data_IF_512608767985
#
_entry.id   IF_512608767985
#
_cell.length_a   1.000
_cell.length_b   1.000
_cell.length_c   1.000
_cell.angle_alpha   90.00
_cell.angle_beta   90.00
_cell.angle_gamma   90.00
#
_symmetry.space_group_name_H-M   'P 1'
#
loop_
_entity.id
_entity.type
_entity.pdbx_description
1 polymer ?
2 polymer ?
3 non-polymer ?
4 water ?
#
# COMPACT_ATOMS: atom_id res chain seq x y z
N UNK A 1 -10.19 4.24 23.94
CA UNK A 1 -9.58 3.51 22.82
C UNK A 1 -9.10 2.15 23.32
N UNK A 2 -9.57 1.06 22.68
CA UNK A 2 -9.04 -0.21 23.17
C UNK A 2 -7.55 -0.43 22.81
N UNK A 3 -6.83 -1.20 23.62
CA UNK A 3 -5.47 -1.62 23.26
C UNK A 3 -5.49 -2.81 22.28
N UNK A 4 -4.90 -2.61 21.11
CA UNK A 4 -4.78 -3.69 20.12
C UNK A 4 -3.33 -3.81 19.69
N UNK A 5 -2.74 -4.98 19.90
CA UNK A 5 -1.33 -5.22 19.53
C UNK A 5 -1.22 -5.33 18.02
N UNK A 6 -0.16 -4.74 17.46
CA UNK A 6 0.06 -4.68 16.03
C UNK A 6 -0.37 -5.98 15.32
N UNK A 7 -1.39 -5.89 14.48
CA UNK A 7 -1.94 -7.06 13.80
C UNK A 7 -0.95 -7.59 12.78
N UNK A 8 -0.26 -6.70 12.08
CA UNK A 8 0.69 -7.17 11.06
C UNK A 8 1.95 -7.70 11.72
N UNK A 9 2.42 -7.04 12.82
CA UNK A 9 3.61 -7.59 13.48
C UNK A 9 3.31 -8.99 14.02
N UNK A 10 2.08 -9.20 14.49
CA UNK A 10 1.73 -10.48 15.08
C UNK A 10 1.82 -11.61 14.09
N UNK A 11 1.64 -11.29 12.82
CA UNK A 11 1.72 -12.24 11.72
C UNK A 11 3.03 -12.19 10.92
N UNK A 12 4.00 -11.37 11.37
CA UNK A 12 5.29 -11.35 10.73
C UNK A 12 5.32 -10.60 9.42
N UNK A 13 4.31 -9.75 9.18
CA UNK A 13 4.15 -9.10 7.87
C UNK A 13 4.89 -7.76 7.75
N UNK A 14 5.89 -7.74 6.86
CA UNK A 14 6.78 -6.58 6.70
C UNK A 14 7.22 -6.53 5.24
N UNK A 15 6.46 -5.80 4.43
CA UNK A 15 6.82 -5.62 3.02
C UNK A 15 7.47 -4.28 2.75
N UNK A 16 8.03 -4.14 1.56
CA UNK A 16 8.73 -2.93 1.17
C UNK A 16 8.34 -2.63 -0.30
N UNK A 17 9.03 -1.67 -0.93
CA UNK A 17 8.76 -1.34 -2.35
C UNK A 17 9.83 -1.74 -3.32
N UNK A 18 10.97 -2.21 -2.84
CA UNK A 18 12.11 -2.59 -3.70
C UNK A 18 12.21 -4.08 -3.85
N UNK A 19 13.41 -4.58 -4.07
CA UNK A 19 13.53 -6.04 -4.21
C UNK A 19 13.35 -6.74 -2.85
N UNK A 20 12.79 -7.97 -2.83
CA UNK A 20 12.29 -8.77 -3.96
C UNK A 20 10.79 -8.58 -4.19
N UNK A 21 10.24 -7.40 -3.88
CA UNK A 21 8.82 -7.13 -4.05
C UNK A 21 8.48 -6.57 -5.42
N UNK A 22 9.48 -6.03 -6.09
CA UNK A 22 9.28 -5.32 -7.34
C UNK A 22 9.80 -6.05 -8.54
N UNK A 23 9.91 -7.37 -8.48
CA UNK A 23 10.54 -8.09 -9.57
C UNK A 23 9.65 -8.20 -10.81
N UNK A 24 8.40 -7.78 -10.71
CA UNK A 24 7.51 -7.87 -11.86
C UNK A 24 6.88 -6.53 -12.26
N UNK A 25 7.31 -5.45 -11.61
CA UNK A 25 6.88 -4.14 -12.03
C UNK A 25 7.55 -3.79 -13.38
N UNK A 26 7.03 -2.77 -14.09
CA UNK A 26 7.70 -2.40 -15.37
C UNK A 26 9.17 -1.99 -15.21
N UNK A 27 9.99 -2.36 -16.18
CA UNK A 27 11.39 -1.97 -16.20
C UNK A 27 11.56 -0.60 -16.79
N UNK A 28 12.17 0.33 -16.05
CA UNK A 28 12.34 1.72 -16.51
C UNK A 28 13.11 1.78 -17.84
N UNK A 29 12.58 2.57 -18.77
CA UNK A 29 13.10 2.62 -20.14
C UNK A 29 13.96 3.80 -20.50
N UNK A 30 13.74 4.94 -19.85
CA UNK A 30 14.37 6.21 -20.25
C UNK A 30 15.01 6.85 -19.03
N UNK A 31 16.04 7.65 -19.33
CA UNK A 31 16.64 8.54 -18.32
C UNK A 31 15.83 9.82 -18.39
N UNK A 32 15.36 10.27 -17.25
CA UNK A 32 14.69 11.57 -17.18
C UNK A 32 15.76 12.68 -17.33
N UNK A 33 15.55 13.68 -18.23
CA UNK A 33 16.57 14.72 -18.42
C UNK A 33 16.94 15.44 -17.10
N UNK A 34 18.23 15.48 -16.80
CA UNK A 34 18.72 16.11 -15.58
C UNK A 34 18.90 15.13 -14.44
N UNK A 35 18.42 13.88 -14.58
CA UNK A 35 18.51 12.88 -13.52
C UNK A 35 19.54 11.80 -13.86
N UNK A 36 20.00 11.06 -12.84
CA UNK A 36 20.85 9.87 -13.09
C UNK A 36 19.96 8.76 -13.63
N UNK A 37 20.59 7.82 -14.29
CA UNK A 37 19.85 6.71 -14.89
C UNK A 37 19.30 5.73 -13.89
N UNK A 38 18.06 5.32 -14.12
CA UNK A 38 17.44 4.14 -13.49
C UNK A 38 17.03 3.13 -14.54
N UNK A 39 17.53 3.33 -15.75
CA UNK A 39 17.20 2.47 -16.90
C UNK A 39 17.61 1.02 -16.65
N UNK A 40 16.70 0.08 -16.90
CA UNK A 40 16.99 -1.34 -16.71
C UNK A 40 16.68 -1.84 -15.31
N UNK A 41 16.29 -0.95 -14.40
CA UNK A 41 15.85 -1.34 -13.05
C UNK A 41 14.33 -1.45 -13.02
N UNK A 42 13.78 -2.37 -12.21
CA UNK A 42 12.35 -2.36 -11.99
C UNK A 42 11.90 -1.10 -11.25
N UNK A 43 10.72 -0.59 -11.61
CA UNK A 43 10.12 0.54 -10.89
C UNK A 43 9.76 0.10 -9.45
N UNK A 44 9.68 1.08 -8.56
CA UNK A 44 9.18 0.81 -7.20
C UNK A 44 7.76 0.30 -7.26
N UNK A 45 7.39 -0.56 -6.28
CA UNK A 45 6.02 -1.02 -6.32
C UNK A 45 4.96 0.04 -6.08
N UNK A 46 5.36 1.10 -5.36
CA UNK A 46 4.41 2.15 -4.95
C UNK A 46 3.90 1.90 -3.55
N UNK A 47 3.96 2.92 -2.69
CA UNK A 47 3.45 2.73 -1.33
C UNK A 47 1.98 2.29 -1.29
N UNK A 48 1.18 2.71 -2.25
CA UNK A 48 -0.24 2.29 -2.24
C UNK A 48 -0.35 0.77 -2.44
N UNK A 49 0.50 0.21 -3.31
CA UNK A 49 0.47 -1.21 -3.54
C UNK A 49 1.04 -1.97 -2.34
N UNK A 50 2.11 -1.48 -1.75
CA UNK A 50 2.71 -2.13 -0.61
C UNK A 50 1.75 -2.14 0.60
N UNK A 51 1.07 -1.04 0.87
CA UNK A 51 0.13 -1.01 2.00
C UNK A 51 -1.01 -1.99 1.72
N UNK A 52 -1.57 -1.94 0.52
CA UNK A 52 -2.66 -2.86 0.21
C UNK A 52 -2.24 -4.31 0.24
N UNK A 53 -1.09 -4.64 -0.31
CA UNK A 53 -0.63 -6.05 -0.26
C UNK A 53 -0.39 -6.58 1.13
N UNK A 54 0.12 -5.75 2.05
CA UNK A 54 0.31 -6.21 3.43
C UNK A 54 -1.05 -6.54 4.04
N UNK A 55 -2.09 -5.78 3.76
CA UNK A 55 -3.43 -6.06 4.30
C UNK A 55 -3.95 -7.36 3.68
N UNK A 56 -3.78 -7.53 2.36
CA UNK A 56 -4.26 -8.76 1.72
C UNK A 56 -3.56 -9.99 2.31
N UNK A 57 -2.25 -9.92 2.59
CA UNK A 57 -1.53 -11.01 3.21
C UNK A 57 -2.10 -11.31 4.60
N UNK A 58 -2.48 -10.30 5.36
CA UNK A 58 -3.09 -10.52 6.68
C UNK A 58 -4.31 -11.46 6.57
N UNK A 59 -5.07 -11.31 5.49
CA UNK A 59 -6.24 -12.18 5.26
C UNK A 59 -5.97 -13.43 4.44
N UNK A 60 -4.80 -13.52 3.80
CA UNK A 60 -4.53 -14.58 2.83
C UNK A 60 -5.69 -14.72 1.86
N UNK A 61 -6.06 -13.66 1.18
CA UNK A 61 -7.27 -13.66 0.34
C UNK A 61 -7.05 -12.63 -0.79
N UNK A 62 -7.51 -12.93 -2.02
CA UNK A 62 -8.31 -14.08 -2.44
C UNK A 62 -7.46 -15.23 -2.94
N UNK A 63 -8.00 -16.43 -2.98
CA UNK A 63 -7.31 -17.51 -3.68
C UNK A 63 -7.37 -17.39 -5.17
N UNK A 64 -8.46 -16.81 -5.69
CA UNK A 64 -8.66 -16.57 -7.12
C UNK A 64 -9.01 -15.12 -7.35
N UNK A 65 -8.30 -14.50 -8.30
CA UNK A 65 -8.62 -13.15 -8.75
C UNK A 65 -9.95 -13.17 -9.50
N UNK A 66 -10.62 -12.01 -9.54
CA UNK A 66 -11.97 -11.95 -10.10
C UNK A 66 -12.06 -11.33 -11.48
N UNK A 67 -11.30 -10.25 -11.71
CA UNK A 67 -11.50 -9.47 -12.93
C UNK A 67 -10.19 -8.83 -13.38
N UNK A 68 -9.89 -8.90 -14.67
CA UNK A 68 -8.67 -8.27 -15.22
C UNK A 68 -8.69 -6.75 -15.10
N UNK A 69 -7.53 -6.13 -15.23
CA UNK A 69 -7.47 -4.67 -15.23
C UNK A 69 -6.43 -4.16 -16.24
N UNK A 70 -6.75 -3.04 -16.90
CA UNK A 70 -5.92 -2.40 -17.94
C UNK A 70 -5.95 -0.90 -17.75
N UNK A 71 -4.80 -0.23 -17.95
CA UNK A 71 -4.82 1.24 -17.98
C UNK A 71 -3.60 1.70 -18.79
N UNK A 72 -3.54 3.01 -19.02
CA UNK A 72 -2.47 3.60 -19.81
C UNK A 72 -1.73 4.62 -18.96
N UNK A 73 -0.39 4.57 -18.94
CA UNK A 73 0.37 5.55 -18.17
C UNK A 73 0.15 6.97 -18.66
N UNK A 74 0.20 7.95 -17.73
CA UNK A 74 0.24 9.35 -18.14
C UNK A 74 1.39 9.63 -19.13
N UNK A 75 1.12 10.39 -20.19
CA UNK A 75 2.15 10.67 -21.20
C UNK A 75 3.21 11.63 -20.71
N UNK A 76 2.99 12.18 -19.52
CA UNK A 76 3.97 13.00 -18.87
C UNK A 76 5.02 12.20 -18.05
N UNK A 77 4.83 10.88 -17.93
CA UNK A 77 5.79 10.05 -17.17
C UNK A 77 7.08 9.93 -17.98
N UNK A 78 8.22 10.46 -17.47
CA UNK A 78 9.45 10.57 -18.26
C UNK A 78 10.25 9.26 -18.29
N UNK A 79 9.78 8.23 -17.56
CA UNK A 79 10.56 6.98 -17.46
C UNK A 79 10.24 5.91 -18.49
N UNK A 80 9.19 6.14 -19.27
CA UNK A 80 8.71 5.20 -20.26
C UNK A 80 8.46 5.87 -21.57
N UNK A 81 8.59 5.10 -22.64
CA UNK A 81 8.13 5.55 -23.94
C UNK A 81 6.60 5.43 -24.05
N UNK A 82 5.99 6.31 -24.83
CA UNK A 82 4.55 6.43 -24.89
C UNK A 82 3.98 6.18 -26.26
N UNK A 83 2.74 5.62 -26.32
CA UNK A 83 1.89 5.21 -25.19
C UNK A 83 2.37 3.90 -24.57
N UNK A 84 2.02 3.73 -23.30
CA UNK A 84 2.43 2.55 -22.53
C UNK A 84 1.16 2.05 -21.83
N UNK A 85 0.69 0.86 -22.22
CA UNK A 85 -0.47 0.24 -21.60
C UNK A 85 -0.01 -0.88 -20.68
N UNK A 86 -0.66 -1.04 -19.54
CA UNK A 86 -0.36 -2.11 -18.61
C UNK A 86 -1.61 -2.95 -18.38
N UNK A 87 -1.42 -4.25 -18.25
CA UNK A 87 -2.53 -5.20 -18.16
C UNK A 87 -2.17 -6.22 -17.11
N UNK A 88 -3.10 -6.52 -16.20
CA UNK A 88 -2.92 -7.64 -15.28
C UNK A 88 -4.09 -8.60 -15.42
N UNK A 89 -3.78 -9.85 -15.73
CA UNK A 89 -4.78 -10.88 -15.96
C UNK A 89 -5.29 -11.45 -14.66
N UNK A 90 -5.81 -10.57 -13.80
CA UNK A 90 -6.22 -10.96 -12.45
C UNK A 90 -7.31 -12.05 -12.41
N UNK A 91 -8.23 -12.04 -13.39
CA UNK A 91 -9.31 -13.06 -13.46
C UNK A 91 -8.77 -14.48 -13.59
N UNK A 92 -7.50 -14.64 -13.98
CA UNK A 92 -6.92 -15.99 -14.18
C UNK A 92 -6.01 -16.36 -13.02
N UNK A 93 -5.82 -15.46 -12.07
CA UNK A 93 -4.81 -15.70 -11.02
C UNK A 93 -5.30 -16.66 -9.98
N UNK A 94 -4.43 -17.59 -9.60
CA UNK A 94 -4.59 -18.39 -8.38
C UNK A 94 -3.40 -18.05 -7.48
N UNK A 95 -3.67 -17.26 -6.46
CA UNK A 95 -2.62 -16.85 -5.54
C UNK A 95 -2.41 -17.93 -4.50
N UNK A 96 -1.15 -18.33 -4.36
CA UNK A 96 -0.82 -19.36 -3.38
C UNK A 96 -0.23 -18.67 -2.17
N UNK A 97 -1.05 -18.56 -1.13
CA UNK A 97 -0.70 -17.77 0.03
C UNK A 97 0.40 -18.43 0.86
N UNK A 98 0.65 -19.72 0.66
CA UNK A 98 1.81 -20.31 1.32
C UNK A 98 3.13 -19.87 0.71
N UNK A 99 3.08 -19.42 -0.55
CA UNK A 99 4.30 -18.94 -1.22
C UNK A 99 4.46 -17.41 -1.12
N UNK A 100 3.34 -16.69 -0.86
CA UNK A 100 3.41 -15.25 -0.62
C UNK A 100 3.71 -15.16 0.87
N UNK A 101 5.00 -15.12 1.19
CA UNK A 101 5.42 -15.15 2.58
C UNK A 101 5.16 -13.82 3.32
N UNK A 102 5.15 -13.84 4.66
CA UNK A 102 4.87 -12.60 5.41
C UNK A 102 6.00 -11.57 5.28
N UNK A 103 7.23 -12.05 5.11
CA UNK A 103 8.34 -11.11 4.86
C UNK A 103 9.46 -11.89 4.19
N UNK A 104 10.45 -11.12 3.72
CA UNK A 104 11.57 -11.62 2.88
C UNK A 104 12.92 -11.08 3.36
N UNK A 105 13.83 -11.98 3.67
CA UNK A 105 15.18 -11.63 4.13
C UNK A 105 16.20 -11.75 2.97
N UNK A 106 15.80 -12.43 1.90
CA UNK A 106 16.66 -12.68 0.75
C UNK A 106 16.85 -14.17 0.53
N UNK A 107 16.73 -14.98 1.57
CA UNK A 107 17.04 -16.41 1.46
C UNK A 107 15.91 -17.24 0.90
N UNK A 108 14.79 -16.61 0.59
CA UNK A 108 13.62 -17.31 0.09
C UNK A 108 13.84 -17.84 -1.32
N UNK A 109 13.00 -18.79 -1.69
CA UNK A 109 13.08 -19.37 -3.05
C UNK A 109 12.64 -18.38 -4.12
N UNK A 110 13.15 -18.56 -5.33
CA UNK A 110 12.63 -17.73 -6.44
C UNK A 110 11.10 -17.81 -6.59
N UNK A 111 10.53 -18.99 -6.34
CA UNK A 111 9.05 -19.13 -6.41
C UNK A 111 8.41 -18.20 -5.37
N UNK A 112 8.94 -18.17 -4.15
CA UNK A 112 8.39 -17.27 -3.12
C UNK A 112 8.57 -15.80 -3.46
N UNK A 113 9.74 -15.46 -4.03
CA UNK A 113 9.95 -14.05 -4.42
C UNK A 113 9.01 -13.67 -5.57
N UNK A 114 8.84 -14.54 -6.55
CA UNK A 114 7.94 -14.22 -7.65
C UNK A 114 6.49 -14.14 -7.21
N UNK A 115 6.10 -14.92 -6.20
CA UNK A 115 4.72 -14.92 -5.73
C UNK A 115 4.38 -13.55 -5.15
N UNK A 116 5.22 -12.99 -4.27
CA UNK A 116 4.92 -11.67 -3.75
C UNK A 116 5.08 -10.61 -4.86
N UNK A 117 6.03 -10.80 -5.77
CA UNK A 117 6.19 -9.78 -6.82
C UNK A 117 4.98 -9.77 -7.76
N UNK A 118 4.33 -10.92 -7.97
CA UNK A 118 3.18 -10.95 -8.84
C UNK A 118 2.00 -10.25 -8.15
N UNK A 119 1.80 -10.49 -6.86
CA UNK A 119 0.78 -9.75 -6.11
C UNK A 119 1.03 -8.26 -6.18
N UNK A 120 2.25 -7.81 -5.89
CA UNK A 120 2.53 -6.37 -5.89
C UNK A 120 2.28 -5.79 -7.27
N UNK A 121 2.60 -6.53 -8.36
CA UNK A 121 2.45 -5.95 -9.68
C UNK A 121 0.97 -5.87 -10.04
N UNK A 122 0.20 -6.91 -9.69
CA UNK A 122 -1.24 -6.92 -9.97
C UNK A 122 -1.94 -5.81 -9.18
N UNK A 123 -1.61 -5.65 -7.91
CA UNK A 123 -2.25 -4.62 -7.09
C UNK A 123 -1.87 -3.25 -7.64
N UNK A 124 -0.60 -3.06 -7.97
CA UNK A 124 -0.19 -1.76 -8.53
C UNK A 124 -0.91 -1.39 -9.84
N UNK A 125 -1.03 -2.34 -10.74
CA UNK A 125 -1.77 -2.13 -11.96
C UNK A 125 -3.21 -1.74 -11.65
N UNK A 126 -3.84 -2.45 -10.71
CA UNK A 126 -5.25 -2.24 -10.42
C UNK A 126 -5.50 -0.85 -9.81
N UNK A 127 -4.47 -0.17 -9.32
CA UNK A 127 -4.63 1.22 -8.79
C UNK A 127 -4.00 2.25 -9.70
N UNK A 128 -3.81 1.90 -10.97
CA UNK A 128 -3.31 2.88 -12.01
C UNK A 128 -1.99 3.50 -11.59
N UNK A 129 -1.04 2.69 -11.21
CA UNK A 129 0.22 3.17 -10.67
C UNK A 129 1.03 3.95 -11.71
N UNK A 130 1.50 5.11 -11.27
CA UNK A 130 2.37 5.94 -12.10
C UNK A 130 3.81 5.52 -11.80
N UNK A 131 4.29 4.48 -12.48
CA UNK A 131 5.55 3.85 -12.13
C UNK A 131 6.80 4.70 -12.35
N UNK A 132 7.75 4.54 -11.45
CA UNK A 132 9.05 5.22 -11.60
C UNK A 132 9.99 4.71 -10.49
N UNK A 133 11.15 5.37 -10.34
CA UNK A 133 12.05 5.16 -9.19
C UNK A 133 11.25 5.27 -7.92
N UNK A 134 10.33 6.25 -7.86
CA UNK A 134 9.24 6.26 -6.91
C UNK A 134 7.98 6.11 -7.77
N UNK A 135 6.95 5.53 -7.18
CA UNK A 135 5.71 5.21 -7.94
C UNK A 135 4.49 5.73 -7.19
N UNK A 136 3.64 6.52 -7.85
CA UNK A 136 2.50 7.08 -7.14
C UNK A 136 1.16 6.73 -7.73
N UNK A 137 0.13 6.79 -6.89
CA UNK A 137 -1.25 6.48 -7.24
C UNK A 137 -2.17 7.46 -6.58
N UNK A 138 -3.41 7.57 -7.08
CA UNK A 138 -4.44 8.35 -6.36
C UNK A 138 -4.79 7.73 -4.98
N UNK A 139 -4.53 6.44 -4.81
CA UNK A 139 -4.67 5.85 -3.48
C UNK A 139 -6.09 5.35 -3.19
N UNK A 140 -6.65 5.82 -2.08
CA UNK A 140 -7.87 5.26 -1.49
C UNK A 140 -9.00 4.98 -2.47
N UNK A 141 -9.33 5.94 -3.34
CA UNK A 141 -10.50 5.75 -4.20
C UNK A 141 -10.28 4.59 -5.17
N UNK A 142 -9.03 4.37 -5.56
CA UNK A 142 -8.70 3.24 -6.45
C UNK A 142 -8.57 1.96 -5.65
N UNK A 143 -7.98 2.03 -4.46
CA UNK A 143 -7.82 0.84 -3.61
C UNK A 143 -9.16 0.19 -3.27
N UNK A 144 -10.13 1.00 -2.88
CA UNK A 144 -11.39 0.43 -2.49
C UNK A 144 -12.07 -0.27 -3.68
N UNK A 145 -12.00 0.35 -4.86
CA UNK A 145 -12.57 -0.27 -6.06
C UNK A 145 -11.85 -1.57 -6.42
N UNK A 146 -10.53 -1.57 -6.40
CA UNK A 146 -9.76 -2.74 -6.81
C UNK A 146 -10.04 -3.89 -5.87
N UNK A 147 -10.06 -3.61 -4.57
CA UNK A 147 -10.26 -4.71 -3.58
C UNK A 147 -11.55 -5.43 -3.85
N UNK A 148 -12.62 -4.71 -4.12
CA UNK A 148 -13.94 -5.34 -4.38
C UNK A 148 -14.00 -5.91 -5.79
N UNK A 149 -13.75 -5.09 -6.79
CA UNK A 149 -14.04 -5.52 -8.17
C UNK A 149 -13.02 -6.50 -8.77
N UNK A 150 -11.74 -6.32 -8.43
CA UNK A 150 -10.68 -7.18 -9.00
C UNK A 150 -10.33 -8.32 -8.05
N UNK A 151 -10.38 -8.10 -6.74
CA UNK A 151 -9.91 -9.10 -5.80
C UNK A 151 -11.01 -9.75 -4.97
N UNK A 152 -12.28 -9.39 -5.20
CA UNK A 152 -13.37 -10.11 -4.54
C UNK A 152 -13.52 -9.91 -3.02
N UNK A 153 -13.05 -8.81 -2.48
CA UNK A 153 -13.35 -8.45 -1.09
C UNK A 153 -14.81 -8.02 -0.91
N UNK A 154 -15.28 -8.11 0.34
CA UNK A 154 -16.67 -7.83 0.70
C UNK A 154 -17.10 -6.42 0.30
N UNK A 155 -18.41 -6.27 0.04
CA UNK A 155 -18.95 -4.95 -0.26
C UNK A 155 -18.85 -4.00 0.95
N UNK A 156 -18.49 -4.51 2.13
CA UNK A 156 -18.16 -3.61 3.26
C UNK A 156 -16.95 -2.67 2.96
N UNK A 157 -16.08 -2.98 1.99
CA UNK A 157 -14.91 -2.16 1.72
C UNK A 157 -15.41 -0.81 1.26
N UNK A 158 -14.86 0.27 1.83
CA UNK A 158 -15.16 1.60 1.32
C UNK A 158 -14.14 2.61 1.84
N UNK A 159 -13.98 3.70 1.10
CA UNK A 159 -13.15 4.85 1.50
C UNK A 159 -13.95 5.73 2.47
N UNK A 160 -13.27 6.20 3.52
CA UNK A 160 -13.78 7.28 4.38
C UNK A 160 -12.79 8.44 4.34
N UNK A 161 -13.28 9.69 4.33
CA UNK A 161 -12.45 10.90 4.31
C UNK A 161 -12.49 11.59 5.68
N UNK A 162 -11.31 11.96 6.19
CA UNK A 162 -11.18 12.60 7.47
C UNK A 162 -12.08 13.82 7.64
N UNK A 163 -12.22 14.62 6.57
CA UNK A 163 -13.04 15.83 6.57
C UNK A 163 -14.54 15.57 6.82
N UNK A 164 -15.01 14.34 6.66
CA UNK A 164 -16.43 14.04 6.85
C UNK A 164 -16.79 13.63 8.28
N UNK A 165 -15.82 13.61 9.20
CA UNK A 165 -16.10 13.14 10.57
C UNK A 165 -15.47 14.02 11.59
N UNK A 166 -16.02 14.03 12.80
CA UNK A 166 -15.28 14.60 13.93
C UNK A 166 -14.08 13.71 14.25
N UNK A 167 -13.14 14.20 15.02
CA UNK A 167 -12.02 13.38 15.43
C UNK A 167 -12.52 12.13 16.15
N UNK A 168 -13.46 12.32 17.09
CA UNK A 168 -13.95 11.17 17.81
C UNK A 168 -14.54 10.13 16.85
N UNK A 169 -15.39 10.53 15.89
CA UNK A 169 -16.07 9.51 15.07
C UNK A 169 -15.12 8.82 14.08
N UNK A 170 -14.14 9.59 13.63
CA UNK A 170 -13.05 9.09 12.79
C UNK A 170 -12.27 8.00 13.52
N UNK A 171 -11.77 8.34 14.69
CA UNK A 171 -11.01 7.35 15.49
C UNK A 171 -11.90 6.17 15.93
N UNK A 172 -13.19 6.42 16.19
CA UNK A 172 -14.04 5.31 16.58
C UNK A 172 -14.17 4.31 15.41
N UNK A 173 -14.19 4.80 14.19
CA UNK A 173 -14.24 3.88 13.03
C UNK A 173 -12.96 3.08 12.90
N UNK A 174 -11.80 3.72 13.04
CA UNK A 174 -10.51 3.00 13.08
C UNK A 174 -10.51 1.93 14.22
N UNK A 175 -10.94 2.33 15.42
CA UNK A 175 -10.95 1.37 16.53
C UNK A 175 -11.90 0.19 16.28
N UNK A 176 -13.05 0.43 15.66
CA UNK A 176 -13.96 -0.68 15.38
C UNK A 176 -13.31 -1.69 14.40
N UNK A 177 -12.62 -1.17 13.38
CA UNK A 177 -11.90 -2.07 12.46
C UNK A 177 -10.89 -2.91 13.23
N UNK A 178 -10.09 -2.25 14.08
CA UNK A 178 -9.06 -2.98 14.80
C UNK A 178 -9.68 -4.03 15.75
N UNK A 179 -10.83 -3.70 16.35
CA UNK A 179 -11.54 -4.66 17.24
C UNK A 179 -12.03 -5.89 16.50
N UNK A 180 -12.17 -5.75 15.19
CA UNK A 180 -12.63 -6.86 14.33
C UNK A 180 -11.47 -7.54 13.60
N UNK A 181 -10.24 -7.27 14.05
CA UNK A 181 -9.05 -7.85 13.40
C UNK A 181 -8.99 -7.48 11.93
N UNK A 182 -9.20 -6.19 11.65
CA UNK A 182 -9.22 -5.68 10.28
C UNK A 182 -8.25 -4.49 10.17
N UNK A 183 -7.00 -4.73 9.79
CA UNK A 183 -6.08 -3.61 9.48
C UNK A 183 -6.70 -2.63 8.47
N UNK A 184 -6.33 -1.35 8.63
CA UNK A 184 -6.91 -0.24 7.88
C UNK A 184 -5.86 0.38 6.92
N UNK A 185 -6.25 0.57 5.65
CA UNK A 185 -5.40 1.32 4.72
C UNK A 185 -5.57 2.80 5.03
N UNK A 186 -4.50 3.58 4.97
CA UNK A 186 -4.57 5.00 5.40
C UNK A 186 -3.60 5.80 4.51
N UNK A 187 -3.92 7.08 4.20
CA UNK A 187 -2.99 7.95 3.49
C UNK A 187 -3.20 9.39 3.91
N UNK A 188 -2.19 10.18 3.59
CA UNK A 188 -2.24 11.61 3.78
C UNK A 188 -1.11 12.31 3.06
N UNK A 189 -1.17 13.62 3.14
CA UNK A 189 -0.26 14.48 2.37
C UNK A 189 0.26 15.57 3.29
N UNK A 190 1.48 16.05 3.01
CA UNK A 190 2.03 17.14 3.78
C UNK A 190 3.37 17.54 3.24
N UNK A 191 4.21 18.10 4.11
CA UNK A 191 5.43 18.71 3.60
C UNK A 191 6.59 17.78 3.37
N UNK A 192 6.36 16.48 3.51
CA UNK A 192 7.31 15.47 3.05
C UNK A 192 6.65 14.52 2.06
N UNK A 193 5.59 15.01 1.40
CA UNK A 193 4.96 14.33 0.28
C UNK A 193 3.69 13.61 0.70
N UNK A 194 3.18 12.81 -0.21
CA UNK A 194 2.04 11.96 0.06
C UNK A 194 2.47 10.51 0.21
N UNK A 195 1.83 9.79 1.12
CA UNK A 195 2.22 8.40 1.40
C UNK A 195 1.01 7.64 1.89
N UNK A 196 1.03 6.32 1.63
CA UNK A 196 0.02 5.33 2.05
C UNK A 196 0.69 4.33 2.98
N UNK A 197 -0.09 3.82 3.95
CA UNK A 197 0.47 2.99 5.02
C UNK A 197 -0.68 2.24 5.69
N UNK A 198 -0.38 1.47 6.72
CA UNK A 198 -1.41 0.64 7.35
C UNK A 198 -1.48 0.95 8.84
N UNK A 199 -2.71 1.20 9.32
CA UNK A 199 -2.96 1.32 10.76
C UNK A 199 -3.38 -0.05 11.28
N UNK A 200 -2.64 -0.61 12.23
CA UNK A 200 -2.92 -2.02 12.64
C UNK A 200 -2.82 -2.23 14.13
N UNK A 201 -2.90 -1.18 14.94
CA UNK A 201 -2.96 -1.39 16.38
C UNK A 201 -3.21 -0.08 17.08
N UNK A 202 -3.27 -0.15 18.40
CA UNK A 202 -3.61 1.03 19.22
C UNK A 202 -3.12 0.82 20.62
N UNK A 203 -2.64 1.89 21.28
CA UNK A 203 -2.08 1.72 22.62
C UNK A 203 -2.98 2.16 23.78
N UNK A 204 -4.22 2.56 23.49
CA UNK A 204 -5.16 2.97 24.55
C UNK A 204 -5.01 4.44 24.96
N UNK A 205 -4.04 5.13 24.35
CA UNK A 205 -3.76 6.52 24.74
C UNK A 205 -3.85 7.42 23.50
N UNK A 206 -4.64 6.97 22.52
CA UNK A 206 -4.92 7.70 21.28
C UNK A 206 -3.77 7.74 20.31
N UNK A 207 -2.78 6.85 20.50
CA UNK A 207 -1.78 6.58 19.46
C UNK A 207 -2.14 5.28 18.78
N UNK A 208 -1.81 5.21 17.51
CA UNK A 208 -2.07 4.03 16.68
C UNK A 208 -0.76 3.47 16.19
N UNK A 209 -0.71 2.17 16.06
CA UNK A 209 0.45 1.53 15.46
C UNK A 209 0.39 1.65 13.93
N UNK A 210 1.52 2.04 13.33
CA UNK A 210 1.63 2.28 11.88
C UNK A 210 2.72 1.42 11.28
N UNK A 211 2.39 0.75 10.18
CA UNK A 211 3.39 0.10 9.36
C UNK A 211 3.53 0.91 8.09
N UNK A 212 4.70 1.51 7.90
CA UNK A 212 4.86 2.45 6.80
C UNK A 212 5.14 1.86 5.46
N UNK A 213 5.39 0.55 5.41
CA UNK A 213 5.69 -0.15 4.18
C UNK A 213 7.13 0.04 3.67
N UNK A 214 8.05 0.29 4.62
CA UNK A 214 9.45 0.41 4.31
C UNK A 214 10.26 -0.67 4.98
N UNK A 215 9.64 -1.82 5.14
CA UNK A 215 10.30 -2.99 5.68
C UNK A 215 10.45 -3.00 7.18
N UNK A 216 9.93 -1.98 7.88
CA UNK A 216 10.05 -1.86 9.32
C UNK A 216 10.54 -0.49 9.73
N UNK A 217 11.30 0.18 8.84
CA UNK A 217 11.81 1.51 9.10
C UNK A 217 10.68 2.45 9.57
N UNK A 218 10.90 3.10 10.72
CA UNK A 218 9.98 4.07 11.31
C UNK A 218 8.64 3.52 11.86
N UNK A 219 8.38 2.21 11.76
CA UNK A 219 7.14 1.65 12.32
C UNK A 219 7.08 1.92 13.83
N UNK A 220 5.88 2.19 14.33
CA UNK A 220 5.72 2.50 15.74
C UNK A 220 4.38 3.16 16.00
N UNK A 221 4.32 3.93 17.09
CA UNK A 221 3.07 4.51 17.53
C UNK A 221 3.03 5.98 17.19
N UNK A 222 1.93 6.37 16.55
CA UNK A 222 1.73 7.75 16.13
C UNK A 222 0.29 8.21 16.35
N UNK A 223 0.12 9.48 16.66
CA UNK A 223 -1.20 10.12 16.66
C UNK A 223 -1.59 10.30 15.21
N UNK A 224 -2.90 10.24 14.92
CA UNK A 224 -3.33 10.40 13.53
C UNK A 224 -3.19 11.82 12.99
N UNK A 225 -3.00 12.81 13.86
CA UNK A 225 -2.70 14.18 13.39
C UNK A 225 -1.20 14.53 13.48
N UNK A 226 -0.37 13.51 13.69
CA UNK A 226 1.09 13.69 13.65
C UNK A 226 1.73 12.41 13.12
N UNK A 227 1.35 12.08 11.87
CA UNK A 227 1.86 10.89 11.19
C UNK A 227 3.19 11.26 10.53
N UNK A 228 4.24 11.27 11.36
CA UNK A 228 5.48 12.01 11.03
C UNK A 228 6.68 11.11 11.27
N UNK A 229 6.99 10.22 10.31
CA UNK A 229 8.13 9.30 10.52
C UNK A 229 9.49 10.00 10.34
N UNK A 230 10.46 9.73 11.23
CA UNK A 230 11.75 10.43 11.19
C UNK A 230 12.64 10.00 10.01
N UNK A 231 12.25 8.93 9.32
CA UNK A 231 13.01 8.45 8.16
C UNK A 231 12.87 9.38 6.94
N UNK A 232 11.94 10.33 6.99
CA UNK A 232 11.75 11.31 5.93
C UNK A 232 12.11 12.67 6.46
N UNK A 233 12.42 13.56 5.52
CA UNK A 233 12.78 14.91 5.87
C UNK A 233 14.28 15.09 5.79
N UNK A 234 14.73 16.05 4.99
CA UNK A 234 16.12 16.36 4.92
C UNK A 234 16.31 17.78 5.48
N UNK A 235 17.37 17.95 6.25
CA UNK A 235 17.68 19.28 6.77
C UNK A 235 17.37 19.42 8.25
N UNK A 236 16.63 18.47 8.83
CA UNK A 236 16.45 18.54 10.28
C UNK A 236 15.05 18.88 10.78
N UNK A 237 14.12 19.18 9.88
CA UNK A 237 12.84 19.76 10.30
C UNK A 237 11.74 18.72 10.54
N UNK A 238 10.50 19.20 10.48
CA UNK A 238 9.33 18.41 10.79
C UNK A 238 8.47 18.18 9.55
N UNK A 239 7.70 17.11 9.53
CA UNK A 239 6.79 16.87 8.42
C UNK A 239 6.13 15.54 8.53
N UNK A 240 4.90 15.50 8.03
CA UNK A 240 4.13 14.28 8.11
C UNK A 240 2.88 14.25 7.24
N UNK A 241 2.11 13.18 7.32
CA UNK A 241 1.01 12.96 6.35
C UNK A 241 -0.31 13.38 7.00
N UNK A 242 -0.40 14.67 7.30
CA UNK A 242 -1.45 15.13 8.20
C UNK A 242 -2.61 15.84 7.53
N UNK A 243 -2.52 16.01 6.22
CA UNK A 243 -3.57 16.70 5.48
C UNK A 243 -4.23 15.79 4.45
N UNK A 244 -5.42 16.18 4.02
CA UNK A 244 -6.21 15.42 3.08
C UNK A 244 -6.22 13.94 3.34
N UNK A 245 -6.44 13.58 4.60
CA UNK A 245 -6.39 12.17 4.98
C UNK A 245 -7.60 11.39 4.55
N UNK A 246 -7.36 10.15 4.15
CA UNK A 246 -8.44 9.20 3.94
C UNK A 246 -8.02 7.81 4.30
N UNK A 247 -8.99 6.92 4.39
CA UNK A 247 -8.73 5.54 4.76
C UNK A 247 -9.62 4.63 3.99
N UNK A 248 -9.26 3.37 3.87
CA UNK A 248 -10.15 2.34 3.34
C UNK A 248 -10.38 1.38 4.49
N UNK A 249 -11.66 1.25 4.83
CA UNK A 249 -12.09 0.39 5.97
C UNK A 249 -13.02 -0.72 5.45
N UNK A 250 -13.46 -1.59 6.36
CA UNK A 250 -14.31 -2.71 5.99
C UNK A 250 -13.61 -3.79 5.17
N UNK A 251 -12.30 -3.82 5.26
CA UNK A 251 -11.53 -4.76 4.43
C UNK A 251 -11.56 -6.15 5.04
N UNK A 252 -12.38 -7.04 4.45
CA UNK A 252 -12.47 -8.44 4.81
C UNK A 252 -13.00 -9.21 3.62
N UNK A 253 -12.78 -10.51 3.60
CA UNK A 253 -13.21 -11.29 2.42
C UNK A 253 -14.74 -11.39 2.21
N UNK A 254 -15.16 -11.61 0.97
CA UNK A 254 -16.59 -11.76 0.62
C UNK A 254 -17.29 -12.76 1.53
C UNK B 1 -3.00 11.89 -8.81
N UNK B 2 -1.75 11.52 -9.01
CA UNK B 2 -1.22 10.23 -8.59
C UNK B 2 -0.03 10.47 -7.68
N UNK B 3 -0.30 11.12 -6.55
CA UNK B 3 0.78 11.68 -5.74
C UNK B 3 0.98 10.98 -4.42
N UNK B 4 0.26 9.87 -4.21
CA UNK B 4 0.45 9.08 -2.98
C UNK B 4 1.49 8.06 -3.30
N UNK B 5 2.66 8.16 -2.69
CA UNK B 5 3.75 7.30 -3.05
C UNK B 5 4.31 6.42 -1.97
X LIG C 1 9.44 8.65 14.50
X LIG C 1 9.79 7.64 13.62
X LIG C 1 9.65 9.98 14.23
X LIG C 1 8.85 8.37 15.72
#
# INVERSE_FOLDING_TARGET
QPVVKSLLNSKGIHYNQGNPYNLLTPVIEKVKPGEQSFVGQHAATGCVATATAQIMKYHNYPNKGLKDYTYTLSSNNPYFNHPKNLFAAISTRQYNWNNILPTYSGRESNVQKMAISELMADVGISVDMDYGPSSGSAGSSRVQRALKENFGYNQSVHQINRSDFSKQDWEAQIDKELSQNQPVYYQGVGKVGGHAFVIDGADGRNFYHVNWGWGGVSDGFFRLDALNPSALGTGGGAGGFNGYQSAVVGIKPLEHHHHHH
XAEIX
NO3 N O1 O2 O3
#
